data_IF_744026370857
#
_entry.id   IF_744026370857
#
_cell.length_a   1.000
_cell.length_b   1.000
_cell.length_c   1.000
_cell.angle_alpha   90.00
_cell.angle_beta   90.00
_cell.angle_gamma   90.00
#
_symmetry.space_group_name_H-M   'P 1'
#
loop_
_entity.id
_entity.type
_entity.pdbx_description
1 polymer ?
#
# COMPACT_ATOMS: atom_id res chain seq x y z
N UNK A 1 -23.89 -5.45 2.88
CA UNK A 1 -22.95 -4.99 1.71
C UNK A 1 -21.49 -5.88 2.03
N UNK A 2 -21.05 -6.87 1.42
CA UNK A 2 -19.99 -7.40 1.41
C UNK A 2 -18.98 -6.58 0.71
N UNK A 3 -17.74 -6.24 1.52
CA UNK A 3 -16.49 -5.28 0.90
C UNK A 3 -16.02 -5.62 -0.08
N UNK A 4 -15.51 -5.12 -1.33
CA UNK A 4 -14.63 -5.67 -2.54
C UNK A 4 -13.15 -5.03 -2.44
N UNK A 5 -12.56 -6.27 -2.15
CA UNK A 5 -10.80 -5.47 -2.14
C UNK A 5 -10.17 -5.66 -3.26
N UNK A 6 -9.59 -5.02 -3.88
CA UNK A 6 -8.32 -5.22 -5.02
C UNK A 6 -7.07 -4.99 -4.09
N UNK A 7 -6.60 -6.45 -4.14
CA UNK A 7 -5.40 -6.99 -4.25
C UNK A 7 -4.61 -7.12 -4.77
N UNK A 8 -3.42 -6.04 -5.12
CA UNK A 8 -2.66 -5.92 -6.00
C UNK A 8 -1.60 -6.49 -6.09
N UNK A 9 -0.94 -7.14 -7.48
CA UNK A 9 0.03 -7.90 -7.57
C UNK A 9 0.75 -8.00 -9.11
N UNK A 10 2.41 -8.32 -9.52
CA UNK A 10 3.10 -8.21 -10.44
C UNK A 10 4.12 -7.58 -10.22
N UNK A 11 5.34 -7.73 -11.01
CA UNK A 11 6.56 -7.30 -11.24
C UNK A 11 7.42 -7.65 -9.61
N UNK A 12 7.18 -8.38 -8.86
CA UNK A 12 8.05 -8.94 -7.74
C UNK A 12 6.99 -8.91 -6.28
N UNK A 13 6.09 -8.39 -6.34
CA UNK A 13 5.44 -8.69 -5.52
C UNK A 13 4.73 -9.92 -5.03
N UNK A 14 5.36 -10.33 -4.01
CA UNK A 14 5.13 -11.13 -3.23
C UNK A 14 4.58 -11.97 -1.65
N UNK A 15 3.99 -10.78 -1.46
CA UNK A 15 2.96 -10.88 -0.14
C UNK A 15 1.47 -10.59 -0.42
N UNK A 16 0.78 -11.23 -1.67
CA UNK A 16 -0.22 -10.89 -2.81
C UNK A 16 -1.18 -11.84 -2.13
N UNK A 17 -0.85 -13.16 -2.10
CA UNK A 17 -1.51 -14.35 -1.62
C UNK A 17 -2.07 -14.43 0.11
N UNK A 18 -1.19 -13.84 0.61
CA UNK A 18 -1.71 -14.28 2.03
C UNK A 18 -2.50 -12.65 2.29
N UNK A 19 -1.97 -11.59 1.63
CA UNK A 19 -2.89 -9.99 1.94
C UNK A 19 -4.47 -10.47 1.14
N UNK A 20 -4.87 -11.44 0.54
CA UNK A 20 -6.15 -11.86 -0.09
C UNK A 20 -6.74 -12.78 0.93
N UNK A 21 -6.06 -13.86 1.13
CA UNK A 21 -6.28 -14.57 2.72
C UNK A 21 -6.96 -13.96 3.77
N UNK A 22 -6.53 -12.81 3.96
CA UNK A 22 -6.69 -11.88 5.10
C UNK A 22 -8.22 -11.48 5.03
N UNK A 23 -7.85 -10.45 4.11
CA UNK A 23 -8.87 -9.53 3.61
C UNK A 23 -10.59 -10.66 3.23
N UNK A 24 -10.34 -12.22 2.86
CA UNK A 24 -11.18 -13.30 3.09
C UNK A 24 -11.62 -13.64 4.43
N UNK A 25 -10.90 -13.66 4.63
CA UNK A 25 -10.55 -14.46 6.91
C UNK A 25 -11.44 -13.64 7.10
N UNK A 26 -11.57 -12.17 7.06
CA UNK A 26 -12.17 -10.74 7.89
C UNK A 26 -13.91 -10.93 7.12
N UNK A 27 -14.08 -11.53 6.30
CA UNK A 27 -15.47 -11.43 5.42
C UNK A 27 -15.83 -10.42 4.39
N UNK A 28 -14.87 -10.30 3.76
CA UNK A 28 -14.31 -9.81 2.73
C UNK A 28 -14.27 -10.21 1.47
N UNK A 29 -15.13 -9.48 -0.08
CA UNK A 29 -14.55 -10.47 -1.08
C UNK A 29 -12.84 -9.77 -1.62
N UNK A 30 -12.37 -10.86 -2.12
CA UNK A 30 -10.78 -10.14 -2.21
C UNK A 30 -10.08 -10.79 -3.59
N UNK A 31 -10.08 -9.83 -4.72
CA UNK A 31 -9.90 -9.86 -5.94
C UNK A 31 -8.08 -9.73 -6.24
N UNK A 32 -7.13 -10.71 -6.97
CA UNK A 32 -5.77 -10.67 -7.05
C UNK A 32 -6.40 -9.84 -8.28
N UNK A 33 -5.55 -8.41 -8.32
CA UNK A 33 -5.39 -7.59 -9.40
C UNK A 33 -3.96 -7.28 -10.37
N UNK A 34 -3.77 -7.74 -11.29
CA UNK A 34 -2.35 -7.84 -11.70
C UNK A 34 -2.36 -6.30 -11.99
N UNK A 35 -1.39 -5.62 -11.78
CA UNK A 35 -1.31 -3.74 -12.06
C UNK A 35 -1.92 -3.59 -13.12
N UNK A 36 -0.91 -4.03 -14.43
CA UNK A 36 -1.43 -3.99 -15.77
C UNK A 36 -3.09 -3.89 -16.08
N UNK A 37 -3.92 -4.44 -15.75
CA UNK A 37 -5.33 -5.14 -15.81
C UNK A 37 -5.73 -3.17 -15.34
N UNK A 38 -5.51 -2.86 -14.89
CA UNK A 38 -5.94 -1.34 -13.81
C UNK A 38 -5.76 -0.50 -14.70
N UNK A 39 -4.23 -0.35 -15.59
CA UNK A 39 -3.38 0.56 -16.25
C UNK A 39 -4.08 -0.04 -17.75
N UNK A 40 -4.34 -0.90 -18.21
CA UNK A 40 -5.20 -1.22 -19.69
C UNK A 40 -6.70 -0.65 -19.51
N UNK A 41 -6.80 -0.32 -18.16
CA UNK A 41 -8.79 -0.55 -17.87
C UNK A 41 -9.43 -1.44 -18.66
N UNK A 42 -9.22 -2.78 -18.43
CA UNK A 42 -9.04 -4.25 -18.18
C UNK A 42 -10.22 -4.33 -17.24
N UNK A 43 -9.75 -3.79 -16.02
CA UNK A 43 -10.60 -3.67 -14.30
C UNK A 43 -10.48 -2.14 -14.11
N UNK A 44 -11.63 -1.66 -13.59
CA UNK A 44 -11.93 -0.74 -13.03
C UNK A 44 -11.76 -0.67 -11.46
N UNK A 45 -10.86 0.28 -10.76
CA UNK A 45 -10.21 0.66 -9.57
C UNK A 45 -11.62 0.77 -8.58
N UNK A 46 -12.47 1.44 -9.39
CA UNK A 46 -14.15 2.01 -8.52
C UNK A 46 -15.05 1.36 -8.58
N UNK A 47 -14.61 -0.48 -9.21
CA UNK A 47 -15.77 -1.72 -8.51
C UNK A 47 -15.17 -2.10 -7.28
N UNK A 48 -13.66 -1.83 -6.86
CA UNK A 48 -13.64 -1.99 -5.37
C UNK A 48 -13.45 -0.63 -4.51
N UNK A 49 -13.76 -1.50 -2.89
CA UNK A 49 -14.27 -0.83 -2.18
C UNK A 49 -12.84 -0.37 -0.78
N UNK A 50 -11.73 -1.36 -1.59
CA UNK A 50 -10.59 -1.13 -0.61
C UNK A 50 -9.24 -1.47 -1.69
N UNK A 51 -8.47 -0.73 -1.73
CA UNK A 51 -7.20 -1.19 -2.45
C UNK A 51 -6.23 -1.77 -1.49
N UNK A 52 -5.46 -3.01 -1.30
CA UNK A 52 -4.33 -3.61 -1.15
C UNK A 52 -3.35 -3.58 -1.91
N UNK A 53 -2.00 -2.60 -1.83
CA UNK A 53 -1.00 -2.61 -2.18
C UNK A 53 -0.13 -3.49 -1.38
N UNK A 54 0.57 -4.86 -1.30
CA UNK A 54 0.99 -5.85 -0.47
C UNK A 54 2.27 -5.45 -0.51
N UNK A 55 3.34 -6.10 0.27
CA UNK A 55 4.63 -6.47 0.37
C UNK A 55 5.89 -7.05 -0.62
N UNK A 56 6.76 -7.01 -0.65
CA UNK A 56 7.62 -7.68 -1.92
C UNK A 56 8.96 -7.20 -2.02
N UNK A 57 9.12 -7.03 -3.11
CA UNK A 57 10.33 -6.50 -3.80
C UNK A 57 9.96 -6.24 -5.64
N UNK A 58 8.85 -5.18 -5.63
CA UNK A 58 8.72 -4.67 -6.97
C UNK A 58 9.74 -4.01 -7.80
N UNK A 59 9.64 -4.58 -9.03
CA UNK A 59 10.70 -4.68 -9.68
C UNK A 59 11.99 -4.60 -9.08
N UNK A 60 12.48 -5.94 -8.53
CA UNK A 60 13.59 -6.46 -7.34
C UNK A 60 14.04 -4.95 -6.76
N UNK A 61 13.43 -4.51 -6.85
CA UNK A 61 14.34 -2.82 -6.14
C UNK A 61 15.16 -2.42 -6.42
N UNK A 62 15.52 -2.87 -8.00
CA UNK A 62 16.52 -2.48 -8.78
C UNK A 62 17.04 -0.74 -8.76
N UNK A 63 15.83 -0.03 -8.68
CA UNK A 63 16.01 1.46 -8.51
C UNK A 63 15.73 2.14 -7.43
N UNK A 64 15.38 1.30 -6.51
CA UNK A 64 15.17 1.71 -5.05
C UNK A 64 13.79 1.75 -4.73
N UNK A 65 13.46 1.09 -3.45
CA UNK A 65 12.28 0.31 -2.96
C UNK A 65 11.03 1.06 -3.51
N UNK A 66 10.01 0.25 -4.34
CA UNK A 66 8.66 0.55 -4.72
C UNK A 66 8.62 1.89 -5.51
N UNK A 67 10.33 2.43 -5.95
CA UNK A 67 10.08 3.62 -7.38
C UNK A 67 9.40 3.20 -8.33
N UNK A 68 9.60 2.25 -9.23
CA UNK A 68 9.08 1.74 -10.77
C UNK A 68 7.52 1.49 -10.78
N UNK A 69 7.07 0.82 -9.41
CA UNK A 69 5.66 0.54 -9.50
C UNK A 69 4.96 1.46 -8.72
N UNK A 70 5.54 2.89 -7.95
CA UNK A 70 5.11 4.15 -7.48
C UNK A 70 4.63 5.00 -8.72
N UNK A 71 6.08 4.87 -9.38
CA UNK A 71 5.79 5.95 -10.76
C UNK A 71 5.23 5.53 -11.43
N UNK A 72 4.55 4.27 -11.81
CA UNK A 72 3.90 3.33 -12.77
C UNK A 72 2.33 3.33 -12.39
N UNK A 73 1.90 3.95 -11.21
CA UNK A 73 0.75 3.96 -10.64
C UNK A 73 0.30 5.45 -10.80
N UNK A 74 1.19 6.26 -9.95
CA UNK A 74 1.06 7.58 -10.14
C UNK A 74 0.99 7.94 -11.81
N UNK A 75 1.27 7.81 -12.52
CA UNK A 75 1.10 8.13 -13.71
C UNK A 75 0.03 7.74 -14.84
N UNK A 76 0.50 6.53 -14.48
CA UNK A 76 -1.10 5.79 -15.39
C UNK A 76 -2.37 5.17 -14.28
N UNK A 77 -2.36 5.12 -13.43
CA UNK A 77 -3.36 5.35 -12.53
C UNK A 77 -3.96 6.53 -11.95
N UNK A 78 -3.56 7.56 -12.23
CA UNK A 78 -3.24 8.76 -11.65
C UNK A 78 -4.99 9.45 -11.20
N UNK A 79 -6.02 9.31 -12.24
CA UNK A 79 -7.10 9.78 -11.95
C UNK A 79 -7.99 8.81 -11.11
N UNK A 80 -8.06 6.62 -11.82
CA UNK A 80 -8.34 6.38 -10.88
C UNK A 80 -8.14 6.48 -9.29
N UNK A 81 -6.81 6.76 -8.63
CA UNK A 81 -6.28 6.76 -7.69
C UNK A 81 -7.32 8.00 -6.95
N UNK A 82 -7.47 9.10 -7.87
CA UNK A 82 -8.00 10.19 -7.11
C UNK A 82 -9.02 10.07 -7.27
N UNK A 83 -10.06 9.76 -7.88
CA UNK A 83 -11.34 9.34 -7.72
C UNK A 83 -11.60 8.10 -6.50
N UNK A 84 -10.86 7.57 -5.88
CA UNK A 84 -10.97 6.49 -5.10
C UNK A 84 -10.64 7.13 -3.77
N UNK A 85 -9.60 8.06 -3.56
CA UNK A 85 -9.55 8.59 -2.49
C UNK A 85 -10.33 9.29 -1.99
N UNK A 86 -11.05 10.45 -3.13
CA UNK A 86 -11.59 11.71 -3.59
C UNK A 86 -13.26 10.80 -2.66
N UNK A 87 -13.13 9.83 -3.26
CA UNK A 87 -14.69 8.69 -2.65
C UNK A 87 -14.11 8.46 -1.31
N UNK A 88 -13.50 8.84 -0.53
CA UNK A 88 -12.87 7.85 0.87
C UNK A 88 -13.05 6.52 1.25
N UNK A 89 -12.32 6.51 0.00
CA UNK A 89 -12.17 4.41 -0.13
C UNK A 89 -10.89 4.36 0.28
N UNK A 90 -10.79 3.33 1.31
CA UNK A 90 -9.26 3.29 1.82
C UNK A 90 -8.27 2.61 1.17
N UNK A 91 -7.50 2.43 1.43
CA UNK A 91 -5.65 2.47 0.52
C UNK A 91 -4.99 1.79 1.80
N UNK A 92 -4.54 0.56 1.28
CA UNK A 92 -3.40 0.27 2.87
C UNK A 92 -2.23 -0.21 1.64
N UNK A 93 -1.17 -0.01 2.51
CA UNK A 93 0.37 -0.21 1.49
C UNK A 93 1.46 -0.96 2.65
N UNK A 94 1.17 -2.16 2.46
CA UNK A 94 2.48 -2.91 3.94
C UNK A 94 3.95 -3.14 2.90
N UNK A 95 5.17 -2.93 3.89
CA UNK A 95 6.14 -2.59 3.62
C UNK A 95 6.33 -2.50 2.25
N UNK A 96 6.51 -3.22 0.90
CA UNK A 96 7.28 -2.37 -0.83
C UNK A 96 5.59 -1.83 -0.71
N UNK A 97 4.43 -1.78 -0.50
CA UNK A 97 3.65 -1.49 -0.95
C UNK A 97 3.35 0.04 0.00
N UNK A 98 3.87 0.13 1.10
CA UNK A 98 4.03 1.41 1.50
C UNK A 98 4.78 2.28 0.97
N UNK A 99 6.44 1.82 0.90
CA UNK A 99 7.09 2.25 -0.52
C UNK A 99 6.48 3.10 -1.44
N UNK A 100 5.74 1.65 -2.17
CA UNK A 100 4.94 2.55 -3.45
C UNK A 100 4.07 3.33 -3.41
N UNK A 101 3.12 3.21 -2.25
CA UNK A 101 2.41 4.73 -2.24
C UNK A 101 3.03 5.96 -1.17
N UNK A 102 3.95 6.01 -0.84
CA UNK A 102 5.46 7.49 -0.64
C UNK A 102 5.81 7.78 -2.28
N UNK A 103 6.05 6.61 -2.66
CA UNK A 103 6.62 7.30 -4.28
C UNK A 103 5.59 7.66 -5.52
N UNK A 104 4.56 7.01 -5.03
CA UNK A 104 3.08 7.99 -5.69
C UNK A 104 2.77 9.62 -5.55
N UNK A 105 3.13 9.87 -4.20
CA UNK A 105 2.77 11.17 -3.82
C UNK A 105 1.69 11.33 -2.82
N UNK A 106 1.01 10.11 -2.78
CA UNK A 106 -0.28 9.69 -1.88
C UNK A 106 0.10 9.76 -0.24
N UNK A 107 1.89 9.47 0.34
CA UNK A 107 2.15 9.34 1.38
C UNK A 107 3.28 10.05 1.59
N UNK A 108 3.54 11.42 2.57
CA UNK A 108 2.66 12.15 3.03
C UNK A 108 1.75 12.77 1.72
N UNK A 109 0.27 13.15 1.85
CA UNK A 109 -0.02 13.67 0.80
C UNK A 109 -0.35 14.97 1.25
N UNK A 110 -0.84 15.78 0.41
CA UNK A 110 -1.79 17.34 1.43
C UNK A 110 -2.38 16.99 2.30
N UNK A 111 -3.13 18.39 3.17
CA UNK A 111 -3.59 18.27 4.17
C UNK A 111 -5.14 17.54 4.56
N UNK A 112 -5.51 16.53 4.95
CA UNK A 112 -6.39 15.53 5.19
C UNK A 112 -8.09 16.69 4.83
N UNK A 113 -8.75 15.86 3.92
CA UNK A 113 -9.53 16.35 2.98
C UNK A 113 -9.51 17.16 1.76
N UNK A 114 -8.01 17.08 1.79
CA UNK A 114 -8.17 17.53 0.16
C UNK A 114 -7.58 16.62 -1.19
N UNK A 115 -7.94 16.57 -1.82
CA UNK A 115 -7.55 15.88 -3.30
C UNK A 115 -6.08 15.60 -3.61
N UNK A 116 -5.95 14.38 -3.66
CA UNK A 116 -4.27 14.04 -3.65
C UNK A 116 -3.94 14.83 -5.12
N UNK A 117 -2.52 15.80 -4.41
CA UNK A 117 -1.90 16.16 -5.84
C UNK A 117 -1.35 15.47 -6.05
N UNK A 118 -0.52 14.39 -6.01
CA UNK A 118 0.56 13.38 -5.98
C UNK A 118 2.16 13.94 -6.45
N UNK A 119 2.14 14.81 -5.36
CA UNK A 119 3.65 14.94 -5.21
C UNK A 119 4.17 14.46 -4.20
N UNK A 120 5.69 14.14 -4.53
CA UNK A 120 6.29 13.08 -3.57
C UNK A 120 7.13 13.90 -2.93
N UNK A 121 6.49 14.21 -1.36
CA UNK A 121 6.72 14.76 0.05
C UNK A 121 8.03 13.78 0.58
N UNK A 122 7.50 12.52 0.71
CA UNK A 122 8.87 11.50 1.28
C UNK A 122 9.51 10.35 0.74
N UNK A 123 10.21 9.77 1.37
CA UNK A 123 10.95 8.50 1.12
C UNK A 123 11.30 7.33 2.13
N UNK A 124 11.22 6.32 1.81
CA UNK A 124 11.82 5.76 2.55
C UNK A 124 13.47 5.44 2.13
N UNK A 125 14.33 5.18 2.90
CA UNK A 125 15.46 5.06 2.95
C UNK A 125 16.41 3.42 3.43
N UNK A 126 17.79 3.51 3.30
CA UNK A 126 18.31 2.32 3.67
C UNK A 126 17.90 2.58 5.53
N UNK A 127 17.99 1.37 5.82
CA UNK A 127 17.98 1.18 7.42
C UNK A 127 19.43 1.42 8.05
N UNK A 128 19.42 2.21 8.81
CA UNK A 128 20.66 2.49 10.07
C UNK A 128 21.46 1.44 10.06
N UNK A 129 21.35 0.54 10.41
CA UNK A 129 22.07 -1.07 10.03
C UNK A 129 22.73 -1.38 9.15
N UNK A 130 22.17 -0.75 7.98
CA UNK A 130 22.59 -1.31 6.88
C UNK A 130 22.85 -2.45 5.69
N UNK A 131 21.69 -3.26 6.47
CA UNK A 131 21.09 -4.66 6.74
C UNK A 131 19.67 -4.74 6.32
N UNK A 132 19.55 -5.69 5.67
CA UNK A 132 17.80 -6.39 5.57
C UNK A 132 17.48 -6.88 7.49
N UNK A 133 16.69 -6.58 7.89
CA UNK A 133 16.17 -6.87 8.72
C UNK A 133 14.17 -7.69 8.52
N UNK A 134 14.91 -9.09 9.75
CA UNK A 134 13.64 -9.76 9.57
C UNK A 134 14.09 -10.38 11.21
N UNK A 135 12.62 -9.79 11.83
CA UNK A 135 12.43 -9.92 13.48
C UNK A 135 11.18 -9.70 13.74
N UNK A 136 10.52 -10.34 14.87
CA UNK A 136 9.33 -9.54 15.37
C UNK A 136 9.82 -8.32 16.56
N UNK A 137 8.88 -7.58 16.28
CA UNK A 137 8.94 -5.89 16.97
C UNK A 137 7.50 -6.01 17.66
N UNK A 138 7.80 -5.03 18.93
CA UNK A 138 6.59 -4.51 19.29
C UNK A 138 5.92 -3.26 18.73
N UNK A 139 5.28 -2.84 18.25
CA UNK A 139 4.51 -1.63 18.04
C UNK A 139 3.20 -0.98 19.05
N UNK A 140 3.94 0.76 19.11
CA UNK A 140 2.70 0.80 20.06
C UNK A 140 1.99 1.97 19.06
N UNK A 141 0.50 1.87 19.28
CA UNK A 141 -0.21 2.68 18.47
C UNK A 141 -0.50 4.48 19.05
N UNK A 142 -0.42 5.33 18.06
CA UNK A 142 -0.92 6.51 18.69
C UNK A 142 -2.11 6.82 18.94
N UNK A 143 -3.27 6.52 20.38
CA UNK A 143 -4.72 7.02 20.30
C UNK A 143 -5.02 7.93 19.60
N UNK A 144 -4.48 9.12 19.32
CA UNK A 144 -5.27 9.95 18.38
C UNK A 144 -4.85 9.60 17.16
N UNK A 145 -4.28 9.05 16.25
CA UNK A 145 -4.39 8.41 14.91
C UNK A 145 -5.45 8.29 14.37
N UNK A 146 -6.04 8.86 13.63
CA UNK A 146 -6.74 8.91 12.40
C UNK A 146 -7.15 7.34 11.80
N UNK A 147 -6.14 6.71 11.93
CA UNK A 147 -6.13 5.67 11.18
C UNK A 147 -7.34 4.43 11.15
N UNK A 148 -8.41 4.27 10.38
CA UNK A 148 -9.05 3.45 10.46
C UNK A 148 -8.44 1.72 10.98
N UNK A 149 -7.59 1.29 10.47
CA UNK A 149 -7.23 0.00 10.18
C UNK A 149 -6.37 0.08 11.79
N UNK A 150 -6.06 0.71 12.20
CA UNK A 150 -5.77 0.84 14.05
C UNK A 150 -6.42 0.84 15.15
N UNK A 151 -7.16 1.46 14.84
CA UNK A 151 -8.47 1.46 15.82
C UNK A 151 -8.37 1.17 17.04
N UNK A 152 -8.38 1.37 18.47
CA UNK A 152 -8.94 0.97 19.32
C UNK A 152 -7.40 -0.01 19.76
N UNK A 153 -6.91 -0.65 19.00
CA UNK A 153 -5.26 -0.84 19.26
C UNK A 153 -4.75 -0.41 20.25
N UNK A 154 -3.59 -0.66 20.90
CA UNK A 154 -2.73 0.31 22.19
C UNK A 154 -1.58 -0.63 21.75
N UNK A 155 -1.82 -1.89 21.86
CA UNK A 155 0.08 -2.82 21.10
C UNK A 155 0.00 -4.14 20.39
N UNK A 156 1.07 -3.97 19.86
CA UNK A 156 1.06 -5.19 18.89
C UNK A 156 2.39 -6.09 18.44
N UNK A 157 2.60 -7.37 18.59
CA UNK A 157 3.88 -8.42 18.53
C UNK A 157 3.60 -7.91 17.09
N UNK A 158 4.52 -7.37 16.23
CA UNK A 158 4.70 -7.83 14.58
C UNK A 158 5.68 -8.08 13.63
N UNK A 159 5.48 -9.15 12.87
CA UNK A 159 6.97 -9.13 11.74
C UNK A 159 7.53 -8.01 11.02
N UNK A 160 8.87 -7.70 11.11
CA UNK A 160 9.05 -6.81 9.96
C UNK A 160 10.52 -7.52 9.01
N UNK A 161 10.22 -7.07 7.85
CA UNK A 161 11.12 -7.74 6.64
C UNK A 161 11.10 -6.65 5.73
N UNK A 162 12.47 -5.92 6.17
CA UNK A 162 13.00 -4.70 4.85
C UNK A 162 14.63 -4.28 5.44
N UNK A 163 14.93 -4.57 4.27
CA UNK A 163 16.03 -3.40 4.07
C UNK A 163 16.28 -1.87 4.14
N UNK A 164 15.15 -1.14 3.29
CA UNK A 164 14.76 0.27 3.30
C UNK A 164 13.36 0.94 3.85
N UNK A 165 13.11 0.41 5.53
CA UNK A 165 12.42 1.15 6.13
C UNK A 165 12.42 2.33 6.89
N UNK A 166 13.61 3.28 6.63
CA UNK A 166 13.80 4.16 7.29
C UNK A 166 13.05 5.52 6.99
#
# INVERSE_FOLDING_TARGET
>A
MTPRVAVLFGFGINCDHETKAVFELVGATADRLHVNRLISGDQQLEDYDILAVPGGFSFGDHLGSGRLLGNRMRFAMRDALRNFVDAGKPIIGICNGFQVLVKTGLLPGPEAGTSPDFLQRGSLTLNDSGRYEDRWVTLEFDPESPCIWTKGMTRMECPVRHGEGK
#
